data_IF_259448440915
#
_entry.id   IF_259448440915
#
_cell.length_a   1.000
_cell.length_b   1.000
_cell.length_c   1.000
_cell.angle_alpha   90.00
_cell.angle_beta   90.00
_cell.angle_gamma   90.00
#
_symmetry.space_group_name_H-M   'P 1'
#
loop_
_entity.id
_entity.type
_entity.pdbx_description
1 polymer ?
#
# COMPACT_ATOMS: atom_id res chain seq x y z
N UNK A 1 9.91 0.40 6.64
CA UNK A 1 10.04 -0.73 5.52
C UNK A 1 9.97 0.07 4.26
N UNK A 2 10.09 -0.66 2.84
CA UNK A 2 10.04 -0.18 1.44
C UNK A 2 9.71 -1.80 1.04
N UNK A 3 8.76 -1.43 0.21
CA UNK A 3 7.92 -2.35 -0.62
C UNK A 3 7.99 -1.98 -1.83
N UNK A 4 9.19 -2.77 -2.54
CA UNK A 4 9.73 -2.89 -3.90
C UNK A 4 8.90 -3.81 -5.04
N UNK A 5 7.94 -3.69 -6.15
CA UNK A 5 7.81 -4.04 -7.46
C UNK A 5 7.42 -5.69 -6.89
N UNK A 6 6.63 -5.61 -5.85
CA UNK A 6 6.27 -7.16 -5.00
C UNK A 6 4.52 -6.76 -4.66
N UNK A 7 3.94 -5.76 -4.83
CA UNK A 7 2.66 -5.27 -3.75
C UNK A 7 1.67 -5.85 -5.06
N UNK A 8 2.27 -5.41 -6.05
CA UNK A 8 0.58 -6.33 -7.15
C UNK A 8 0.27 -7.93 -7.33
N UNK A 9 1.73 -8.80 -6.42
CA UNK A 9 1.71 -10.02 -6.45
C UNK A 9 1.00 -10.55 -5.55
N UNK A 10 0.91 -9.71 -4.29
CA UNK A 10 0.15 -10.17 -3.33
C UNK A 10 -1.35 -10.66 -3.30
N UNK A 11 -1.61 -11.80 -3.33
CA UNK A 11 -3.32 -12.07 -3.26
C UNK A 11 -3.64 -12.04 -2.72
N UNK A 12 -3.41 -11.68 -1.25
CA UNK A 12 -4.54 -11.31 0.00
C UNK A 12 -3.90 -9.71 0.81
N UNK A 13 -3.80 -9.04 -0.10
CA UNK A 13 -3.35 -7.34 -0.01
C UNK A 13 -3.36 -6.76 1.78
N UNK A 14 -4.70 -7.32 2.34
CA UNK A 14 -5.25 -6.58 3.48
C UNK A 14 -4.70 -7.80 4.70
N UNK A 15 -4.80 -9.15 4.30
CA UNK A 15 -3.88 -10.12 5.27
C UNK A 15 -2.60 -9.34 5.66
N UNK A 16 -1.62 -9.33 4.30
CA UNK A 16 -0.44 -9.09 3.70
C UNK A 16 -0.62 -7.97 4.80
N UNK A 17 -1.05 -6.73 4.55
CA UNK A 17 -1.07 -5.00 5.26
C UNK A 17 -1.39 -5.22 6.70
N UNK A 18 -2.19 -6.10 6.79
CA UNK A 18 -2.83 -6.50 8.47
C UNK A 18 -0.96 -7.19 9.61
N UNK A 19 -0.32 -7.68 8.92
CA UNK A 19 0.66 -8.72 9.26
C UNK A 19 1.85 -7.65 9.27
N UNK A 20 2.12 -7.26 8.32
CA UNK A 20 2.97 -5.55 7.90
C UNK A 20 3.10 -4.71 8.75
N UNK A 21 1.77 -4.11 9.30
CA UNK A 21 1.56 -3.32 10.32
C UNK A 21 2.07 -3.42 11.13
N UNK A 22 2.12 -4.36 11.92
CA UNK A 22 2.11 -4.96 13.21
C UNK A 22 3.48 -5.21 13.29
N UNK A 23 4.69 -5.53 12.15
CA UNK A 23 6.25 -5.08 12.68
C UNK A 23 6.93 -3.32 11.91
N UNK A 24 6.07 -2.43 12.01
CA UNK A 24 6.04 -1.48 11.74
C UNK A 24 6.60 -0.72 12.97
N UNK A 25 7.27 0.77 13.30
CA UNK A 25 7.17 1.00 14.55
C UNK A 25 5.95 1.71 14.64
N UNK A 26 5.27 2.54 15.53
CA UNK A 26 4.48 3.29 15.45
C UNK A 26 4.55 4.78 15.33
N UNK A 27 4.19 5.40 13.93
CA UNK A 27 4.73 6.48 13.73
C UNK A 27 5.66 6.33 12.41
N UNK A 28 5.79 5.25 12.15
CA UNK A 28 6.87 4.62 10.97
C UNK A 28 6.02 4.81 9.35
N UNK A 29 7.29 4.43 8.54
CA UNK A 29 6.90 5.12 7.91
C UNK A 29 7.11 3.47 6.60
N UNK A 30 6.04 3.60 5.21
CA UNK A 30 6.26 2.35 4.58
C UNK A 30 6.22 2.85 3.46
N UNK A 31 7.14 2.64 2.33
CA UNK A 31 7.66 2.79 1.13
C UNK A 31 7.11 2.17 0.03
N UNK A 32 5.98 2.36 -0.76
CA UNK A 32 6.05 1.55 -1.46
C UNK A 32 6.26 1.78 -3.60
N UNK A 33 6.73 1.13 -4.06
CA UNK A 33 6.99 2.03 -5.33
C UNK A 33 7.22 0.16 -6.28
N UNK A 34 6.26 0.64 -7.04
CA UNK A 34 5.59 -0.10 -8.14
C UNK A 34 4.74 0.43 -9.65
N UNK A 35 4.52 0.07 -10.06
CA UNK A 35 3.84 0.07 -11.61
C UNK A 35 2.80 0.49 -11.61
N UNK A 36 2.16 1.85 -12.36
CA UNK A 36 0.49 2.39 -12.62
C UNK A 36 0.25 1.59 -13.84
N UNK A 37 0.00 -0.01 -13.41
CA UNK A 37 -0.60 -0.63 -14.49
C UNK A 37 -2.09 -1.46 -14.00
N UNK A 38 -2.32 -2.24 -14.94
CA UNK A 38 -3.58 -2.83 -13.91
C UNK A 38 -2.82 -4.39 -13.48
N UNK A 39 -3.01 -4.18 -12.54
CA UNK A 39 -2.94 -5.81 -12.04
C UNK A 39 -2.58 -7.12 -12.69
N UNK A 40 -3.54 -7.46 -13.80
CA UNK A 40 -3.22 -8.31 -14.83
C UNK A 40 -1.97 -8.24 -15.70
N UNK A 41 -1.04 -6.78 -15.52
CA UNK A 41 0.16 -6.21 -16.52
C UNK A 41 1.25 -6.10 -15.63
N UNK A 42 1.14 -6.61 -14.21
CA UNK A 42 2.25 -6.68 -13.59
C UNK A 42 2.25 -4.94 -13.11
N UNK A 43 1.22 -4.92 -12.36
CA UNK A 43 1.07 -3.28 -11.70
C UNK A 43 0.14 -3.37 -10.81
N UNK A 44 0.05 -1.93 -10.23
CA UNK A 44 -1.31 -2.15 -9.49
C UNK A 44 -1.55 -0.03 -8.81
N UNK A 45 -2.98 0.38 -9.87
CA UNK A 45 -2.89 1.76 -9.81
C UNK A 45 -2.72 2.21 -8.78
N UNK A 46 -2.32 3.44 -8.64
CA UNK A 46 -2.19 4.65 -7.17
C UNK A 46 -2.99 4.49 -6.75
N UNK A 47 -4.26 4.72 -6.94
CA UNK A 47 -5.91 4.86 -6.49
C UNK A 47 -6.40 3.47 -5.83
N UNK A 48 -6.17 2.37 -6.40
CA UNK A 48 -6.26 1.16 -5.53
C UNK A 48 -5.34 0.87 -4.35
N UNK A 49 -3.65 0.82 -4.49
CA UNK A 49 -2.71 1.25 -3.96
C UNK A 49 -3.04 2.14 -2.40
N UNK A 50 -3.99 3.08 -2.62
CA UNK A 50 -4.02 3.94 -1.40
C UNK A 50 -5.42 3.52 -0.82
N UNK A 51 -6.04 2.85 -1.64
CA UNK A 51 -7.79 2.47 -0.84
C UNK A 51 -7.17 1.43 -0.61
N UNK A 52 -6.31 0.26 -0.26
CA UNK A 52 -5.92 -0.40 0.08
C UNK A 52 -5.12 0.01 1.73
N UNK A 53 -4.49 0.61 1.16
CA UNK A 53 -3.45 0.97 2.47
C UNK A 53 -4.71 1.89 3.52
N UNK A 54 -5.20 2.40 2.98
CA UNK A 54 -6.26 3.09 3.95
C UNK A 54 -7.30 2.21 4.79
N UNK A 55 -7.42 1.46 4.32
CA UNK A 55 -8.41 -0.15 5.19
C UNK A 55 -7.53 -0.35 6.09
N UNK A 56 -5.89 -0.06 6.24
CA UNK A 56 -5.62 -0.63 7.00
C UNK A 56 -4.87 0.86 8.26
N UNK A 57 -5.80 1.90 7.95
CA UNK A 57 -5.31 3.05 8.52
C UNK A 57 -3.63 3.45 7.97
N UNK A 58 -3.77 3.21 7.17
CA UNK A 58 -2.27 4.15 6.38
C UNK A 58 -2.57 5.10 5.22
N UNK A 59 -1.81 6.03 5.71
CA UNK A 59 -2.13 7.12 4.88
C UNK A 59 -1.29 7.79 4.06
N UNK A 60 -1.22 8.16 2.98
CA UNK A 60 -0.45 8.14 2.06
C UNK A 60 0.04 10.46 2.37
N UNK A 61 1.38 10.06 2.82
CA UNK A 61 1.91 11.64 2.85
C UNK A 61 2.79 12.09 1.64
N UNK A 62 3.48 11.34 0.78
CA UNK A 62 3.60 11.87 -0.52
C UNK A 62 4.03 10.85 -1.36
N UNK A 63 3.87 11.37 -2.68
CA UNK A 63 4.08 10.84 -3.73
C UNK A 63 4.73 11.27 -4.38
N UNK A 64 5.30 10.27 -6.05
CA UNK A 64 5.93 10.82 -6.84
C UNK A 64 6.02 9.99 -8.54
N UNK A 65 6.22 10.02 -9.14
CA UNK A 65 6.17 9.61 -10.35
C UNK A 65 7.67 9.42 -10.81
N UNK A 66 8.27 8.58 -11.50
CA UNK A 66 9.59 8.23 -11.29
C UNK A 66 9.79 8.40 -12.81
N UNK A 67 11.21 9.00 -12.97
CA UNK A 67 11.54 9.50 -14.34
C UNK A 67 11.30 8.00 -15.03
N UNK A 68 10.72 8.07 -16.44
CA UNK A 68 11.18 6.99 -17.41
C UNK A 68 9.96 6.42 -17.70
N UNK A 69 9.06 6.67 -17.00
CA UNK A 69 7.42 6.34 -16.93
C UNK A 69 6.27 6.06 -15.75
N UNK A 70 6.32 4.70 -16.08
CA UNK A 70 4.86 4.31 -15.02
C UNK A 70 4.99 3.85 -13.75
N UNK A 71 6.24 3.78 -13.20
CA UNK A 71 6.88 3.23 -12.05
C UNK A 71 6.42 4.87 -10.95
N UNK A 72 5.82 4.52 -9.73
CA UNK A 72 5.95 5.65 -8.83
C UNK A 72 6.31 5.20 -7.32
N UNK A 73 6.41 5.99 -6.12
CA UNK A 73 6.29 5.84 -5.13
C UNK A 73 5.86 6.68 -4.66
N UNK A 74 4.76 5.75 -3.40
CA UNK A 74 4.76 6.28 -2.43
C UNK A 74 4.61 5.93 -1.27
N UNK A 75 4.77 6.97 0.06
CA UNK A 75 5.26 6.80 1.25
C UNK A 75 3.69 6.90 2.31
N UNK A 76 3.32 6.10 3.07
CA UNK A 76 2.56 5.88 3.67
C UNK A 76 2.86 5.83 5.56
N UNK A 77 2.87 6.72 5.93
CA UNK A 77 2.20 7.27 7.06
C UNK A 77 1.20 6.17 8.39
N UNK A 78 2.34 5.01 9.57
CA UNK A 78 0.93 4.57 9.75
C UNK A 78 -0.11 5.66 10.96
N UNK A 79 -1.63 5.66 10.84
CA UNK A 79 -2.19 5.80 11.49
C UNK A 79 -2.77 4.95 12.62
N UNK A 80 -3.20 5.36 14.03
CA UNK A 80 -3.75 4.84 15.01
C UNK A 80 -5.36 4.65 15.45
N UNK A 81 -5.50 3.98 15.66
CA UNK A 81 -4.94 2.09 16.47
C UNK A 81 -4.90 1.56 15.04
N UNK A 82 -4.63 0.06 14.91
CA UNK A 82 -4.09 -0.44 14.09
C UNK A 82 -5.72 -1.37 13.68
N UNK A 83 -6.61 -1.32 12.83
CA UNK A 83 -7.44 -1.65 12.74
C UNK A 83 -7.84 -3.27 13.35
N UNK A 84 -8.73 -3.71 13.83
CA UNK A 84 -8.53 -5.33 14.01
C UNK A 84 -9.49 -6.30 12.50
N UNK A 85 -9.49 -7.60 12.28
CA UNK A 85 -9.54 -7.78 11.01
C UNK A 85 -11.03 -7.59 10.83
N UNK A 86 -11.99 -7.74 11.62
CA UNK A 86 -13.28 -7.58 11.46
C UNK A 86 -13.68 -6.00 11.08
N UNK A 87 -12.69 -4.80 11.26
CA UNK A 87 -13.15 -3.71 10.93
C UNK A 87 -12.46 -3.57 9.45
N UNK A 88 -11.97 -3.97 8.65
CA UNK A 88 -11.03 -3.88 7.21
C UNK A 88 -11.82 -3.76 6.26
N UNK A 89 -12.44 -2.62 5.71
CA UNK A 89 -13.43 -2.94 4.37
C UNK A 89 -12.68 -2.75 3.38
N UNK A 90 -12.74 -3.52 2.42
CA UNK A 90 -11.96 -4.09 1.04
C UNK A 90 -12.48 -3.33 0.16
N UNK A 91 -11.34 -2.54 -0.72
CA UNK A 91 -12.14 -1.59 -1.85
C UNK A 91 -12.55 -2.35 -2.97
N UNK A 92 -13.51 -2.00 -3.30
CA UNK A 92 -13.84 -2.14 -4.74
C UNK A 92 -13.59 -2.23 -5.75
N UNK A 93 -13.36 -3.44 -6.68
CA UNK A 93 -12.75 -3.35 -8.10
C UNK A 93 -11.51 -3.72 -7.85
#
# INVERSE_FOLDING_TARGET
>A
MCIRDRYHEVQSPYAFLWHLRAGVRPGGLVVVVDADRPVSRHGIPPAQLKCEFSALNMWPVKSAMLTGGEAYVILFRLGEPRPAPQQIKPCAG
#
